data_IF_732472552030
#
_entry.id   IF_732472552030
#
_cell.length_a   1.000
_cell.length_b   1.000
_cell.length_c   1.000
_cell.angle_alpha   90.00
_cell.angle_beta   90.00
_cell.angle_gamma   90.00
#
_symmetry.space_group_name_H-M   'P 1'
#
loop_
_entity.id
_entity.type
_entity.pdbx_description
1 polymer ?
#
# COMPACT_ATOMS: atom_id res chain seq x y z
N UNK A 1 -7.84 7.21 -11.66
CA UNK A 1 -6.06 7.38 -10.97
C UNK A 1 -6.32 7.87 -9.66
N UNK A 2 -6.51 7.66 -8.50
CA UNK A 2 -6.44 8.04 -7.06
C UNK A 2 -4.93 8.03 -6.56
N UNK A 3 -4.38 9.04 -6.79
CA UNK A 3 -3.37 9.10 -6.14
C UNK A 3 -3.05 9.85 -4.84
N UNK A 4 -2.66 8.85 -3.69
CA UNK A 4 -2.73 9.47 -2.50
C UNK A 4 -1.44 9.97 -1.99
N UNK A 5 -1.50 10.94 -1.48
CA UNK A 5 -0.04 11.86 -0.87
C UNK A 5 0.40 11.46 0.73
N UNK A 6 2.03 11.53 0.81
CA UNK A 6 2.51 11.58 2.05
C UNK A 6 1.80 12.43 3.04
N UNK A 7 0.60 13.23 2.94
CA UNK A 7 0.27 13.47 3.88
C UNK A 7 -1.27 13.05 4.05
N UNK A 8 -1.62 12.25 3.68
CA UNK A 8 -3.09 11.33 3.99
C UNK A 8 -2.70 10.29 4.47
N UNK A 9 -1.89 9.91 5.00
CA UNK A 9 -1.44 8.75 5.82
C UNK A 9 -1.60 9.04 7.58
N UNK A 10 -2.53 7.98 8.33
CA UNK A 10 -1.95 8.25 9.75
C UNK A 10 -0.68 8.06 10.42
N UNK A 11 -0.05 7.11 9.45
CA UNK A 11 1.19 6.95 10.32
C UNK A 11 2.54 7.82 9.91
N UNK A 12 3.26 8.14 10.03
CA UNK A 12 5.10 8.77 9.49
C UNK A 12 5.92 7.75 8.90
N UNK A 13 5.67 7.43 7.91
CA UNK A 13 6.58 6.65 7.28
C UNK A 13 8.16 7.53 6.73
N UNK A 14 8.63 7.09 7.30
CA UNK A 14 10.46 7.58 6.68
C UNK A 14 10.91 7.39 5.22
N UNK A 15 10.78 8.45 4.87
CA UNK A 15 11.32 8.81 3.03
C UNK A 15 12.61 7.85 3.25
N UNK A 16 12.68 6.63 2.65
CA UNK A 16 14.36 5.91 2.18
C UNK A 16 14.72 7.03 0.95
N UNK A 17 15.76 7.93 0.98
CA UNK A 17 16.06 8.36 0.00
C UNK A 17 17.13 7.92 -0.78
N UNK A 18 17.99 6.82 -0.28
CA UNK A 18 18.72 5.83 -0.63
C UNK A 18 18.20 4.80 -1.46
N UNK A 19 16.53 4.29 -1.37
CA UNK A 19 16.61 3.72 -2.31
C UNK A 19 15.02 4.43 -3.48
N UNK A 20 14.94 5.56 -3.23
CA UNK A 20 13.95 6.40 -3.77
C UNK A 20 13.98 6.26 -5.65
N UNK A 21 15.45 5.49 -6.24
CA UNK A 21 15.20 5.69 -7.76
C UNK A 21 15.30 3.81 -7.74
N UNK A 22 14.60 2.79 -7.19
CA UNK A 22 14.25 2.14 -7.52
C UNK A 22 13.02 2.20 -8.15
N UNK A 23 12.46 0.98 -9.01
CA UNK A 23 11.88 0.83 -9.48
C UNK A 23 10.13 1.36 -8.95
N UNK A 24 9.62 1.59 -8.85
CA UNK A 24 8.20 1.98 -8.36
C UNK A 24 7.09 1.07 -8.51
N UNK A 25 6.33 0.26 -7.89
CA UNK A 25 5.55 -0.38 -8.26
C UNK A 25 4.45 -0.01 -9.48
N UNK A 26 4.51 -0.71 -10.18
CA UNK A 26 3.77 -0.56 -11.44
C UNK A 26 2.57 -1.37 -11.98
N UNK A 27 1.71 -2.30 -11.13
CA UNK A 27 1.08 -3.34 -11.32
C UNK A 27 1.55 -4.78 -11.51
N UNK A 28 0.91 -5.72 -11.59
CA UNK A 28 1.58 -7.04 -11.44
C UNK A 28 1.69 -7.54 -12.53
N UNK A 29 2.36 -8.65 -13.17
CA UNK A 29 3.03 -8.95 -11.79
C UNK A 29 4.95 -8.23 -11.06
N UNK A 30 4.35 -8.04 -9.70
CA UNK A 30 5.62 -7.65 -9.76
C UNK A 30 6.36 -8.28 -8.15
N UNK A 31 7.43 -9.37 -8.48
CA UNK A 31 7.77 -10.28 -7.37
C UNK A 31 9.04 -9.45 -6.64
N UNK A 32 9.13 -8.01 -6.74
CA UNK A 32 9.90 -7.26 -6.32
C UNK A 32 9.44 -7.04 -4.44
N UNK A 33 10.72 -7.36 -3.72
CA UNK A 33 10.39 -6.93 -2.24
C UNK A 33 9.90 -5.48 -1.69
N UNK A 34 8.70 -5.65 -0.99
CA UNK A 34 8.15 -4.80 -0.91
C UNK A 34 8.66 -4.03 0.55
N UNK A 35 8.86 -2.83 0.82
CA UNK A 35 9.32 -2.16 1.77
C UNK A 35 8.17 -1.65 2.81
N UNK A 36 7.84 -2.58 3.68
CA UNK A 36 6.53 -1.65 4.22
C UNK A 36 7.10 -0.33 5.35
N UNK A 37 8.66 -0.02 5.40
CA UNK A 37 8.29 1.02 6.48
C UNK A 37 9.26 2.12 5.24
N UNK A 38 9.02 1.87 3.99
CA UNK A 38 9.28 2.74 2.87
C UNK A 38 8.18 3.55 2.50
N UNK A 39 8.12 5.13 2.46
CA UNK A 39 7.53 6.09 2.15
C UNK A 39 7.08 5.93 0.83
N UNK A 40 8.47 5.44 -0.22
CA UNK A 40 8.43 5.85 -1.52
C UNK A 40 8.09 4.19 -2.02
N UNK A 41 7.55 2.85 -1.51
CA UNK A 41 6.78 1.92 -1.39
C UNK A 41 5.40 1.71 -1.56
N UNK A 42 5.20 2.64 0.02
CA UNK A 42 3.85 2.44 0.43
C UNK A 42 3.22 3.08 -0.85
N UNK A 43 3.58 4.14 -0.86
CA UNK A 43 2.52 5.11 -1.59
C UNK A 43 1.92 5.09 -3.05
N UNK A 44 2.73 4.39 -3.75
CA UNK A 44 2.20 3.70 -4.93
C UNK A 44 1.68 2.44 -4.72
N UNK A 45 1.85 1.51 -3.83
CA UNK A 45 0.87 0.43 -3.01
C UNK A 45 -0.35 1.00 -2.88
N UNK A 46 -0.56 1.68 -1.93
CA UNK A 46 -1.54 2.36 -1.38
C UNK A 46 -2.61 2.75 -2.43
N UNK A 47 -2.04 3.67 -3.24
CA UNK A 47 -2.53 4.69 -4.71
C UNK A 47 -3.37 3.14 -5.80
N UNK A 48 -2.40 1.95 -5.94
CA UNK A 48 -2.68 1.25 -6.34
C UNK A 48 -3.65 0.37 -5.60
N UNK A 49 -3.87 0.40 -4.37
CA UNK A 49 -4.75 -0.72 -3.83
C UNK A 49 -6.67 0.49 -4.12
N UNK A 50 -6.31 1.60 -3.35
CA UNK A 50 -7.49 2.38 -3.69
C UNK A 50 -7.91 2.79 -4.68
N UNK A 51 -7.28 2.71 -5.98
CA UNK A 51 -7.66 2.99 -7.25
C UNK A 51 -8.40 1.57 -7.92
N UNK A 52 -7.48 0.46 -7.48
CA UNK A 52 -8.70 -1.19 -7.49
C UNK A 52 -9.99 -0.96 -6.86
N UNK A 53 -9.57 -0.59 -5.78
CA UNK A 53 -11.14 -0.30 -4.60
C UNK A 53 -12.18 0.74 -5.09
N UNK A 54 -11.55 1.42 -6.39
CA UNK A 54 -12.30 2.51 -6.55
C UNK A 54 -12.74 3.64 -5.42
N UNK A 55 -11.96 3.98 -4.35
CA UNK A 55 -12.05 4.80 -3.27
C UNK A 55 -11.27 5.51 -2.88
N UNK A 56 -11.79 7.19 -2.93
CA UNK A 56 -11.12 7.93 -2.59
C UNK A 56 -10.97 8.65 -1.02
N UNK A 57 -12.17 7.75 -0.38
CA UNK A 57 -12.15 8.26 1.03
C UNK A 57 -10.38 8.23 2.09
N UNK A 58 -10.26 8.66 3.22
CA UNK A 58 -9.00 9.47 3.82
C UNK A 58 -9.45 7.52 4.52
N UNK A 59 -9.84 7.68 5.31
CA UNK A 59 -10.90 6.43 5.76
C UNK A 59 -10.25 5.03 5.42
N UNK A 60 -10.64 4.87 4.15
CA UNK A 60 -10.39 3.74 3.39
C UNK A 60 -8.47 3.78 3.67
N UNK A 61 -7.92 4.66 3.32
CA UNK A 61 -6.75 4.80 3.38
C UNK A 61 -6.13 4.62 4.83
N UNK A 62 -6.88 4.93 6.07
CA UNK A 62 -6.58 4.57 7.35
C UNK A 62 -6.62 2.94 7.77
N UNK A 63 -7.95 2.21 6.97
CA UNK A 63 -8.54 0.68 7.07
C UNK A 63 -6.67 0.22 6.47
N UNK A 64 -6.88 0.25 5.25
CA UNK A 64 -5.48 -0.29 4.50
C UNK A 64 -3.95 -0.15 5.36
N UNK A 65 -4.16 1.24 6.22
CA UNK A 65 -2.40 1.36 6.68
C UNK A 65 -2.51 0.34 8.30
N UNK A 66 -3.60 0.24 8.77
CA UNK A 66 -4.30 -0.75 9.71
C UNK A 66 -3.64 -2.04 9.27
N UNK A 67 -4.41 -3.05 8.02
CA UNK A 67 -4.28 -3.86 7.49
C UNK A 67 -3.00 -3.99 7.57
N UNK A 68 -2.19 -3.11 6.48
CA UNK A 68 -0.44 -2.82 6.53
C UNK A 68 0.24 -3.17 7.56
N UNK A 69 0.08 -2.87 9.07
CA UNK A 69 0.32 -2.76 9.89
C UNK A 69 0.10 -4.27 10.50
N UNK A 70 -1.20 -4.72 10.34
CA UNK A 70 -1.02 -6.09 11.06
C UNK A 70 -0.33 -7.17 9.82
N UNK A 71 -0.17 -6.88 9.05
CA UNK A 71 0.28 -7.86 8.11
C UNK A 71 1.12 -8.89 8.34
N UNK A 72 1.05 -10.31 8.04
CA UNK A 72 2.05 -11.02 8.43
C UNK A 72 3.17 -11.22 7.54
N UNK A 73 4.18 -11.18 8.52
CA UNK A 73 6.13 -10.87 7.99
C UNK A 73 6.39 -12.03 6.99
N UNK A 74 5.35 -13.13 6.58
CA UNK A 74 5.51 -13.91 5.85
C UNK A 74 5.27 -13.51 4.29
N UNK A 75 4.95 -12.11 4.51
CA UNK A 75 4.14 -11.66 2.65
C UNK A 75 5.59 -10.69 2.68
N UNK A 76 6.09 -10.60 1.60
CA UNK A 76 7.09 -10.16 1.57
C UNK A 76 7.28 -9.65 0.01
N UNK A 77 6.37 -9.45 -0.75
CA UNK A 77 6.19 -9.69 -2.22
C UNK A 77 5.52 -8.31 -2.74
N UNK A 78 5.43 -7.56 -2.99
CA UNK A 78 4.69 -6.52 -3.65
C UNK A 78 3.32 -6.95 -4.29
N UNK A 79 3.54 -7.95 -5.01
CA UNK A 79 2.08 -9.24 -5.41
C UNK A 79 1.54 -9.13 -4.12
N UNK A 80 2.68 -10.24 -3.17
CA UNK A 80 1.48 -10.58 -1.83
C UNK A 80 0.93 -9.57 -1.17
N UNK A 81 1.37 -8.34 -1.07
CA UNK A 81 1.19 -7.49 -0.39
C UNK A 81 -0.31 -6.58 -0.96
N UNK A 82 -0.21 -6.61 -2.67
CA UNK A 82 -1.35 -5.81 -3.11
C UNK A 82 -2.24 -6.66 -2.62
N UNK A 83 -2.45 -7.76 -3.26
CA UNK A 83 -3.65 -8.87 -2.67
C UNK A 83 -3.95 -9.09 -1.42
N UNK A 84 -3.12 -9.12 -0.91
CA UNK A 84 -3.40 -9.56 0.70
C UNK A 84 -4.26 -7.91 1.26
N UNK A 85 -3.77 -6.87 0.96
CA UNK A 85 -4.93 -5.26 1.24
C UNK A 85 -5.84 -5.53 0.08
N UNK A 86 -5.94 -5.65 -0.93
CA UNK A 86 -7.18 -5.53 -1.71
C UNK A 86 -8.51 -6.40 -0.91
N UNK A 87 -7.89 -7.97 -1.00
CA UNK A 87 -9.21 -8.87 -0.22
C UNK A 87 -9.16 -8.45 1.06
N UNK A 88 -8.30 -7.87 1.75
CA UNK A 88 -8.37 -7.65 3.40
C UNK A 88 -9.68 -5.90 3.40
N UNK A 89 -9.50 -5.06 2.25
CA UNK A 89 -10.19 -4.30 2.29
C UNK A 89 -11.41 -4.69 2.17
N UNK A 90 -11.79 -5.25 0.91
CA UNK A 90 -12.72 -5.49 0.58
C UNK A 90 -13.96 -6.27 1.40
N UNK A 91 -12.84 -7.20 1.97
CA UNK A 91 -13.61 -8.20 3.28
C UNK A 91 -14.57 -6.52 4.41
N UNK A 92 -13.51 -5.75 4.71
CA UNK A 92 -13.78 -4.79 5.71
C UNK A 92 -14.91 -4.06 5.00
N UNK A 93 -15.09 -4.03 3.57
CA UNK A 93 -16.38 -2.66 3.22
C UNK A 93 -17.11 -3.43 2.95
N UNK A 94 -17.45 -4.68 3.01
CA UNK A 94 -18.49 -5.83 2.92
C UNK A 94 -19.33 -5.71 4.21
N UNK A 95 -18.56 -5.68 5.14
CA UNK A 95 -18.84 -6.09 6.68
C UNK A 95 -19.81 -5.01 7.29
#
# INVERSE_FOLDING_TARGET
MIVVKASDFKFKYPRDVAHRDQPKFTGLPDSSPFNRDDLYDIVPMMSAVMNELGSEDGDVLHLLEDVLNQMPGFIRTRSEVFDYLCGSAEECLRS
#
